data_IF_623194110716
#
_entry.id   IF_623194110716
#
_cell.length_a   1.000
_cell.length_b   1.000
_cell.length_c   1.000
_cell.angle_alpha   90.00
_cell.angle_beta   90.00
_cell.angle_gamma   90.00
#
_symmetry.space_group_name_H-M   'P 1'
#
loop_
_entity.id
_entity.type
_entity.pdbx_description
1 polymer ?
#
# COMPACT_ATOMS: atom_id res chain seq x y z
N UNK A 1 -15.22 -24.00 -31.18
CA UNK A 1 -15.76 -22.73 -30.35
C UNK A 1 -14.57 -22.57 -29.90
N UNK A 2 -14.50 -21.05 -29.77
CA UNK A 2 -13.18 -20.60 -29.27
C UNK A 2 -13.20 -20.50 -27.75
N UNK A 3 -11.86 -20.64 -27.17
CA UNK A 3 -11.50 -20.72 -25.82
C UNK A 3 -12.17 -19.51 -25.03
N UNK A 4 -13.25 -20.38 -23.77
CA UNK A 4 -13.97 -18.90 -22.91
C UNK A 4 -12.72 -17.80 -22.64
N UNK A 5 -11.32 -18.39 -22.84
CA UNK A 5 -10.80 -17.48 -21.35
C UNK A 5 -10.00 -16.53 -23.28
N UNK A 6 -9.90 -16.97 -24.23
CA UNK A 6 -9.45 -16.33 -25.55
C UNK A 6 -10.85 -15.27 -25.94
N UNK A 7 -11.99 -15.40 -25.07
CA UNK A 7 -12.90 -14.26 -25.62
C UNK A 7 -12.45 -13.49 -24.42
N UNK A 8 -12.75 -13.57 -23.15
CA UNK A 8 -12.45 -13.02 -22.03
C UNK A 8 -11.03 -11.91 -22.33
N UNK A 9 -10.16 -12.29 -22.43
CA UNK A 9 -9.01 -11.87 -23.24
C UNK A 9 -8.93 -10.81 -24.36
N UNK A 10 -10.00 -11.42 -25.57
CA UNK A 10 -10.19 -10.18 -26.57
C UNK A 10 -11.16 -8.73 -25.96
N UNK A 11 -12.59 -9.38 -24.75
CA UNK A 11 -13.39 -8.06 -24.20
C UNK A 11 -12.16 -7.15 -23.18
N UNK A 12 -11.30 -7.91 -22.46
CA UNK A 12 -10.46 -7.10 -21.59
C UNK A 12 -9.72 -6.05 -22.74
N UNK A 13 -9.09 -6.43 -24.13
CA UNK A 13 -8.08 -5.92 -24.80
C UNK A 13 -8.76 -4.59 -25.36
N UNK A 14 -9.92 -4.68 -25.38
CA UNK A 14 -10.94 -3.70 -26.69
C UNK A 14 -11.22 -2.97 -25.56
N UNK A 15 -11.39 -3.21 -24.05
CA UNK A 15 -11.53 -2.17 -23.40
C UNK A 15 -10.66 -1.33 -22.92
N UNK A 16 -9.31 -2.04 -22.71
CA UNK A 16 -8.02 -1.33 -22.87
C UNK A 16 -7.53 -0.49 -23.97
N UNK A 17 -7.93 -1.22 -25.26
CA UNK A 17 -7.68 -0.45 -25.97
C UNK A 17 -8.42 1.34 -26.63
N UNK A 18 -9.82 1.49 -25.58
CA UNK A 18 -10.18 2.53 -25.25
C UNK A 18 -10.08 3.82 -24.52
N UNK A 19 -9.12 3.42 -23.78
CA UNK A 19 -8.61 4.06 -22.98
C UNK A 19 -6.86 4.66 -22.46
N UNK A 20 -6.33 3.86 -23.36
CA UNK A 20 -5.18 4.22 -23.51
C UNK A 20 -4.74 4.69 -24.75
N UNK A 21 -3.49 5.30 -25.30
CA UNK A 21 -3.29 5.97 -25.71
C UNK A 21 -3.03 5.28 -26.81
N UNK A 22 -3.10 5.40 -28.40
CA UNK A 22 -2.54 4.58 -29.65
C UNK A 22 -1.33 3.66 -29.39
N UNK A 23 -0.48 4.04 -29.08
CA UNK A 23 1.28 3.27 -28.76
C UNK A 23 0.98 2.73 -27.35
N UNK A 24 -0.05 2.58 -26.64
CA UNK A 24 0.14 2.21 -25.43
C UNK A 24 -1.15 0.68 -26.25
N UNK A 25 -2.01 0.72 -26.60
CA UNK A 25 -3.37 -0.41 -27.45
C UNK A 25 -2.38 -0.99 -28.38
N UNK A 26 -1.26 -0.36 -29.32
CA UNK A 26 -0.53 -0.93 -30.08
C UNK A 26 0.45 -2.24 -29.38
N UNK A 27 1.05 -1.61 -28.18
CA UNK A 27 2.10 -2.64 -27.17
C UNK A 27 1.22 -3.60 -26.50
N UNK A 28 -0.02 -3.18 -26.64
CA UNK A 28 -0.16 -4.57 -25.26
C UNK A 28 -1.29 -5.39 -26.74
N UNK A 29 -1.69 -4.72 -28.16
CA UNK A 29 -2.02 -5.47 -29.49
C UNK A 29 -0.42 -6.36 -29.76
N UNK A 30 0.29 -6.15 -29.63
CA UNK A 30 1.92 -6.67 -29.87
C UNK A 30 2.40 -7.55 -29.39
N UNK A 31 1.74 -7.40 -28.04
CA UNK A 31 1.89 -8.68 -27.00
C UNK A 31 1.20 -9.48 -26.43
N UNK A 32 0.17 -9.15 -27.38
CA UNK A 32 -1.02 -10.48 -27.51
C UNK A 32 -0.78 -11.31 -28.74
N UNK A 33 -0.31 -10.59 -29.68
CA UNK A 33 0.19 -11.64 -31.30
C UNK A 33 1.64 -12.04 -31.11
N UNK A 34 2.42 -11.78 -29.80
CA UNK A 34 3.63 -12.53 -29.60
C UNK A 34 3.46 -13.63 -28.54
N UNK A 35 2.60 -13.91 -27.80
CA UNK A 35 2.85 -14.34 -26.63
C UNK A 35 1.70 -15.31 -27.02
N UNK A 36 1.91 -16.20 -28.35
CA UNK A 36 1.85 -17.79 -28.20
C UNK A 36 2.32 -18.79 -26.75
N UNK A 37 2.32 -18.15 -25.74
CA UNK A 37 2.26 -18.64 -24.34
C UNK A 37 2.20 -17.76 -23.24
N UNK A 38 0.59 -18.28 -22.77
CA UNK A 38 0.14 -18.16 -21.75
C UNK A 38 -0.18 -16.94 -21.22
N UNK A 39 -1.25 -16.68 -21.44
CA UNK A 39 -1.87 -15.30 -20.24
C UNK A 39 -1.47 -15.42 -19.31
N UNK A 40 -0.52 -16.09 -18.32
CA UNK A 40 0.05 -16.04 -16.88
C UNK A 40 1.69 -15.16 -17.62
N UNK A 41 1.92 -15.19 -18.95
CA UNK A 41 3.03 -14.25 -19.02
C UNK A 41 3.08 -12.61 -19.01
N UNK A 42 1.51 -13.38 -19.75
CA UNK A 42 1.15 -11.11 -19.84
C UNK A 42 0.75 -10.80 -18.83
N UNK A 43 0.10 -11.45 -17.76
CA UNK A 43 -0.14 -10.99 -16.44
C UNK A 43 1.16 -10.53 -15.03
N UNK A 44 1.86 -11.65 -16.03
CA UNK A 44 3.42 -11.32 -14.71
C UNK A 44 3.70 -9.83 -15.63
N UNK A 45 4.32 -9.47 -16.75
CA UNK A 45 4.59 -8.86 -17.14
C UNK A 45 3.83 -7.17 -16.89
N UNK A 46 2.53 -7.76 -16.74
CA UNK A 46 1.60 -5.93 -16.33
C UNK A 46 2.03 -5.81 -15.07
N UNK A 47 2.05 -7.23 -13.98
CA UNK A 47 2.58 -6.57 -12.72
C UNK A 47 3.61 -6.09 -12.36
N UNK A 48 4.71 -6.65 -13.37
CA UNK A 48 6.19 -5.97 -13.64
C UNK A 48 6.64 -4.48 -13.61
N UNK A 49 5.80 -4.73 -14.91
CA UNK A 49 5.63 -3.06 -15.13
C UNK A 49 5.05 -1.93 -14.45
N UNK A 50 3.78 -2.17 -13.20
CA UNK A 50 3.19 -1.94 -12.64
C UNK A 50 4.03 -1.37 -11.24
N UNK A 51 4.82 -2.52 -10.90
CA UNK A 51 6.21 -3.06 -10.09
C UNK A 51 6.77 -1.35 -10.25
N UNK A 52 7.37 -1.98 -11.51
CA UNK A 52 8.28 -0.53 -11.78
C UNK A 52 7.72 1.12 -11.80
N UNK A 53 7.02 1.07 -12.41
CA UNK A 53 6.17 2.33 -12.36
C UNK A 53 5.66 2.82 -10.78
N UNK A 54 4.85 2.00 -10.06
CA UNK A 54 5.01 2.52 -8.73
C UNK A 54 6.55 2.89 -7.62
N UNK A 55 7.25 1.88 -7.93
CA UNK A 55 8.39 2.07 -7.69
C UNK A 55 9.13 4.14 -7.84
N UNK A 56 8.88 4.04 -9.71
CA UNK A 56 9.25 5.52 -10.17
C UNK A 56 8.71 6.26 -9.70
N UNK A 57 7.03 6.42 -9.03
CA UNK A 57 6.24 7.05 -8.53
C UNK A 57 6.73 7.57 -7.09
N UNK A 58 6.91 6.65 -6.60
CA UNK A 58 7.77 6.58 -5.26
C UNK A 58 9.02 7.74 -5.08
N UNK A 59 10.10 6.85 -6.25
CA UNK A 59 11.22 7.76 -6.54
C UNK A 59 11.21 8.94 -6.56
N UNK A 60 10.33 9.46 -7.93
CA UNK A 60 9.47 10.58 -8.11
C UNK A 60 9.25 11.46 -6.94
N UNK A 61 8.26 10.91 -5.79
CA UNK A 61 7.18 11.60 -4.66
C UNK A 61 8.90 12.18 -3.90
N UNK A 62 9.92 10.80 -3.61
CA UNK A 62 10.58 11.20 -2.69
C UNK A 62 11.46 12.49 -3.26
N UNK A 63 11.83 12.67 -4.53
CA UNK A 63 12.61 13.82 -5.42
C UNK A 63 11.65 15.10 -5.18
N UNK A 64 10.53 15.08 -5.40
CA UNK A 64 9.71 16.23 -5.25
C UNK A 64 9.78 16.78 -3.47
N UNK A 65 9.77 15.37 -2.43
CA UNK A 65 9.60 15.85 -1.12
C UNK A 65 10.88 16.49 -1.06
N UNK A 66 12.01 16.02 -1.86
CA UNK A 66 13.41 16.96 -0.94
C UNK A 66 13.46 18.10 -1.64
N UNK A 67 13.01 18.34 -2.59
CA UNK A 67 12.67 19.76 -3.39
C UNK A 67 11.88 20.89 -3.49
N UNK A 68 11.05 20.68 -2.35
CA UNK A 68 9.74 21.22 -2.17
C UNK A 68 9.79 22.34 -1.34
N UNK A 69 10.67 23.32 -1.32
CA UNK A 69 10.38 24.68 -0.46
C UNK A 69 9.28 25.02 -1.66
N UNK A 70 9.02 25.39 -2.57
CA UNK A 70 8.01 26.45 -3.37
C UNK A 70 7.20 25.57 -4.49
N UNK A 71 6.85 24.27 -4.48
CA UNK A 71 6.13 24.05 -5.74
C UNK A 71 4.80 23.16 -5.42
N UNK A 72 4.75 22.66 -4.09
CA UNK A 72 4.32 21.92 -3.55
C UNK A 72 2.72 21.63 -3.92
N UNK A 73 2.04 22.53 -4.67
CA UNK A 73 0.43 22.43 -5.02
C UNK A 73 0.39 21.85 -6.28
N UNK A 74 1.31 22.18 -7.48
CA UNK A 74 1.23 21.20 -8.26
C UNK A 74 1.21 20.26 -8.30
N UNK A 75 2.81 19.64 -7.86
CA UNK A 75 2.93 18.29 -7.47
C UNK A 75 1.56 17.24 -7.11
N UNK A 76 0.86 18.07 -6.17
CA UNK A 76 -0.12 17.21 -5.40
C UNK A 76 -1.13 17.02 -6.58
N UNK A 77 -1.65 17.78 -7.73
CA UNK A 77 -2.61 18.15 -8.33
C UNK A 77 -2.12 16.89 -9.55
N UNK A 78 -1.06 17.19 -9.50
CA UNK A 78 -0.66 15.94 -10.74
C UNK A 78 -0.59 14.54 -10.11
N UNK A 79 -0.46 14.45 -8.84
CA UNK A 79 -0.54 12.74 -7.91
C UNK A 79 -1.95 12.42 -7.89
N UNK A 80 -2.55 13.47 -7.61
CA UNK A 80 -4.38 13.18 -7.39
C UNK A 80 -4.45 12.58 -8.54
N UNK A 81 -4.31 13.03 -9.97
CA UNK A 81 -4.96 13.20 -11.44
C UNK A 81 -4.24 11.71 -11.81
N UNK A 82 -3.10 11.45 -11.79
CA UNK A 82 -2.29 10.15 -12.07
C UNK A 82 -3.41 8.48 -10.82
N UNK A 83 -3.29 8.94 -9.31
CA UNK A 83 -4.18 8.21 -8.51
C UNK A 83 -5.40 7.99 -9.39
N UNK A 84 -5.94 9.01 -9.76
CA UNK A 84 -7.94 9.06 -10.10
C UNK A 84 -7.49 8.42 -11.64
N UNK A 85 -6.80 8.39 -12.61
CA UNK A 85 -6.30 7.84 -13.99
C UNK A 85 -5.80 6.48 -13.77
N UNK A 86 -5.09 5.95 -12.60
CA UNK A 86 -5.09 4.38 -12.14
C UNK A 86 -6.43 3.75 -11.66
N UNK A 87 -6.97 4.36 -10.82
CA UNK A 87 -8.22 3.52 -10.35
C UNK A 87 -8.94 3.51 -11.65
N UNK A 88 -9.42 4.35 -12.62
CA UNK A 88 -10.82 4.27 -13.77
C UNK A 88 -9.58 3.11 -14.52
N UNK A 89 -8.05 2.62 -14.70
CA UNK A 89 -7.41 1.73 -15.60
C UNK A 89 -7.80 0.30 -14.59
N UNK A 90 -7.92 0.02 -13.12
CA UNK A 90 -7.74 -1.00 -12.51
C UNK A 90 -9.31 -1.37 -12.65
N UNK A 91 -10.19 -0.36 -12.34
CA UNK A 91 -11.76 -0.69 -12.81
C UNK A 91 -12.06 -0.81 -14.59
N UNK A 92 -11.72 -0.74 -15.49
CA UNK A 92 -11.75 -1.05 -16.95
C UNK A 92 -10.97 -2.73 -17.22
N UNK A 93 -10.12 -2.46 -16.09
CA UNK A 93 -9.15 -3.60 -16.51
C UNK A 93 -10.06 -4.81 -15.49
N UNK A 94 -11.10 -4.68 -14.74
CA UNK A 94 -11.59 -6.02 -13.97
C UNK A 94 -11.02 -6.14 -12.99
N UNK A 95 -9.58 -5.83 -12.76
CA UNK A 95 -9.15 -6.08 -11.54
C UNK A 95 -9.40 -5.39 -10.47
N UNK A 96 -10.09 -5.55 -9.66
CA UNK A 96 -10.50 -5.03 -8.33
C UNK A 96 -8.99 -4.88 -7.28
N UNK A 97 -8.16 -4.25 -7.36
CA UNK A 97 -7.17 -3.89 -6.43
C UNK A 97 -8.16 -3.26 -5.12
N UNK A 98 -8.34 -4.05 -4.35
CA UNK A 98 -8.78 -3.67 -2.93
C UNK A 98 -8.31 -3.03 -1.99
N UNK A 99 -7.09 -2.20 -2.50
CA UNK A 99 -6.24 -0.85 -2.50
C UNK A 99 -5.66 -0.08 -3.30
N UNK A 100 -5.65 1.14 -2.83
CA UNK A 100 -4.97 2.16 -3.99
C UNK A 100 -3.54 2.57 -4.14
N UNK A 101 -2.72 2.07 -3.00
CA UNK A 101 -1.40 2.12 -2.99
C UNK A 101 -1.13 0.97 -1.66
N UNK A 102 0.21 0.36 -2.43
CA UNK A 102 1.37 -0.16 -1.55
C UNK A 102 2.40 0.21 -1.01
N UNK A 103 2.00 -0.14 0.12
CA UNK A 103 3.22 0.40 1.32
C UNK A 103 4.30 -0.88 1.36
N UNK A 104 5.60 -0.57 1.44
CA UNK A 104 6.14 -1.81 2.18
C UNK A 104 7.07 -1.35 2.74
N UNK A 105 7.30 -2.02 3.70
CA UNK A 105 7.85 -1.70 5.10
C UNK A 105 9.42 -2.76 5.03
N UNK A 106 10.43 -2.27 4.92
CA UNK A 106 11.72 -3.21 5.31
C UNK A 106 12.33 -3.60 6.16
N UNK A 107 12.03 -4.62 5.98
CA UNK A 107 12.37 -6.24 7.55
C UNK A 107 14.00 -5.74 7.76
N UNK A 108 14.65 -5.78 6.42
CA UNK A 108 16.53 -5.42 7.16
C UNK A 108 16.52 -4.12 7.84
N UNK A 109 15.83 -3.18 7.27
CA UNK A 109 15.91 -1.32 8.10
C UNK A 109 15.61 -1.42 9.41
N UNK A 110 13.99 -2.55 9.41
CA UNK A 110 13.01 -2.05 10.56
C UNK A 110 12.69 -3.36 11.04
N UNK A 111 13.58 -3.91 11.38
CA UNK A 111 13.24 -5.66 11.64
C UNK A 111 12.29 -5.82 12.68
N UNK A 112 12.07 -4.85 14.05
CA UNK A 112 11.15 -5.37 14.97
C UNK A 112 9.98 -4.25 14.38
N UNK A 113 9.47 -3.67 13.76
CA UNK A 113 8.19 -2.90 13.52
C UNK A 113 7.89 -4.18 12.08
N UNK A 114 8.67 -4.85 11.57
CA UNK A 114 8.63 -5.55 10.33
C UNK A 114 7.74 -7.04 11.07
N UNK A 115 8.14 -7.61 11.98
CA UNK A 115 8.21 -8.37 12.61
C UNK A 115 6.62 -8.40 13.57
N UNK A 116 6.49 -7.16 14.26
CA UNK A 116 5.20 -6.94 14.55
C UNK A 116 3.76 -7.08 13.78
N UNK A 117 4.57 -6.04 12.55
CA UNK A 117 3.05 -6.38 11.33
C UNK A 117 2.73 -7.49 11.06
N UNK A 118 3.74 -8.18 10.54
CA UNK A 118 3.48 -9.51 10.33
C UNK A 118 3.11 -10.49 10.94
N UNK A 119 3.21 -10.14 12.60
CA UNK A 119 2.37 -11.20 13.62
C UNK A 119 1.16 -10.80 13.98
N UNK A 120 0.74 -9.27 14.00
CA UNK A 120 -0.80 -8.58 13.93
C UNK A 120 -1.29 -9.28 12.62
N UNK A 121 -0.62 -9.16 11.29
CA UNK A 121 -1.91 -9.63 10.31
C UNK A 121 -1.70 -11.05 10.16
N UNK A 122 -0.70 -11.68 11.09
CA UNK A 122 -1.57 -13.24 10.97
C UNK A 122 -2.14 -13.66 12.35
N UNK A 123 -2.63 -13.17 13.20
CA UNK A 123 -3.74 -12.96 14.27
C UNK A 123 -2.40 -13.82 15.88
N UNK A 124 -1.24 -12.64 15.75
CA UNK A 124 -0.73 -12.91 17.23
C UNK A 124 -0.81 -11.41 17.48
N UNK A 125 -1.92 -11.42 18.39
CA UNK A 125 -1.74 -10.03 18.82
C UNK A 125 -1.72 -9.85 20.35
N UNK A 126 -0.39 -8.53 19.93
CA UNK A 126 0.04 -8.01 21.34
C UNK A 126 -0.72 -7.01 22.34
N UNK A 127 -0.26 -6.90 23.65
CA UNK A 127 -0.43 -5.92 24.86
C UNK A 127 0.34 -5.52 25.47
N UNK A 128 1.35 -4.57 24.94
CA UNK A 128 2.60 -4.55 25.95
C UNK A 128 3.47 -5.51 25.56
N UNK A 129 3.88 -6.21 26.40
CA UNK A 129 4.66 -7.27 27.09
C UNK A 129 4.02 -8.74 26.46
N UNK A 130 2.50 -8.61 26.48
CA UNK A 130 2.09 -9.87 26.49
C UNK A 130 1.37 -10.03 24.90
N UNK A 131 1.78 -11.29 24.23
CA UNK A 131 1.31 -11.54 22.81
C UNK A 131 0.50 -12.56 23.05
N UNK A 132 -0.58 -12.86 22.37
CA UNK A 132 -1.28 -13.81 22.23
C UNK A 132 -1.25 -14.10 20.56
N UNK A 133 -1.03 -15.97 20.36
CA UNK A 133 -1.72 -16.23 19.21
C UNK A 133 -3.34 -16.33 18.90
N UNK A 134 -3.85 -16.54 17.45
CA UNK A 134 -5.06 -17.41 17.65
C UNK A 134 -6.19 -16.75 18.03
N UNK A 135 -6.09 -14.91 17.54
CA UNK A 135 -6.46 -13.87 17.74
C UNK A 135 -6.83 -13.67 15.94
N UNK A 136 -8.36 -12.79 15.94
CA UNK A 136 -8.04 -12.66 14.47
C UNK A 136 -7.24 -11.70 13.94
N UNK A 137 -6.92 -12.35 12.50
CA UNK A 137 -5.51 -11.06 12.12
C UNK A 137 -5.77 -9.86 11.83
N UNK A 138 -4.97 -8.62 12.08
CA UNK A 138 -5.60 -7.62 11.56
C UNK A 138 -5.42 -7.27 10.30
N UNK A 139 -6.23 -6.27 9.61
CA UNK A 139 -6.20 -6.20 8.32
C UNK A 139 -5.00 -5.94 7.53
N UNK A 140 -4.13 -5.96 6.83
CA UNK A 140 -3.50 -5.59 5.72
C UNK A 140 -3.77 -4.14 5.38
N UNK A 141 -4.94 -4.11 4.81
CA UNK A 141 -5.40 -2.77 3.91
C UNK A 141 -6.01 -2.31 4.86
N UNK A 142 -5.69 -1.01 4.97
CA UNK A 142 -5.76 0.10 6.12
C UNK A 142 -6.45 1.75 4.89
N UNK A 143 -7.52 2.38 5.58
CA UNK A 143 -7.91 3.50 5.29
C UNK A 143 -7.05 4.87 5.32
N UNK A 144 -6.44 5.74 5.16
CA UNK A 144 -6.04 6.68 5.34
C UNK A 144 -7.14 7.76 6.58
N UNK A 145 -6.91 8.03 8.06
CA UNK A 145 -7.70 9.21 8.17
C UNK A 145 -7.02 9.34 9.42
N UNK A 146 -6.13 10.76 8.61
CA UNK A 146 -5.45 11.56 9.71
C UNK A 146 -5.98 12.26 10.83
N UNK A 147 -7.04 12.60 10.48
CA UNK A 147 -8.14 13.46 11.59
C UNK A 147 -8.41 12.83 12.64
N UNK A 148 -8.86 11.72 12.71
CA UNK A 148 -8.50 10.11 14.07
C UNK A 148 -7.47 9.96 14.65
N UNK A 149 -6.05 9.95 14.30
CA UNK A 149 -4.88 10.00 14.33
C UNK A 149 -4.64 9.87 16.39
N UNK A 150 -4.77 10.81 16.70
CA UNK A 150 -4.71 11.05 17.78
C UNK A 150 -5.87 10.68 18.96
N UNK A 151 -6.94 10.31 18.51
CA UNK A 151 -8.25 9.55 19.42
C UNK A 151 -7.48 7.81 18.88
N UNK A 152 -7.44 8.07 18.50
CA UNK A 152 -6.93 6.27 18.05
C UNK A 152 -5.72 5.84 18.77
N UNK A 153 -4.53 6.80 18.91
CA UNK A 153 -3.35 6.50 19.68
C UNK A 153 -3.88 6.50 21.10
N UNK A 154 -4.56 7.98 21.44
CA UNK A 154 -4.93 7.62 23.17
C UNK A 154 -5.56 6.02 23.08
N UNK A 155 -6.81 5.60 22.03
CA UNK A 155 -7.57 4.08 22.57
C UNK A 155 -7.00 3.18 22.48
N UNK A 156 -5.91 2.76 21.42
CA UNK A 156 -5.08 1.98 21.36
C UNK A 156 -3.81 1.56 22.52
N UNK A 157 -3.41 2.77 22.98
CA UNK A 157 -2.15 2.86 23.93
C UNK A 157 -3.31 3.06 25.56
N UNK A 158 -4.34 3.31 25.86
CA UNK A 158 -5.12 2.94 26.91
C UNK A 158 -4.47 1.95 27.82
N UNK A 159 -3.59 2.06 29.21
CA UNK A 159 -3.72 1.21 30.05
C UNK A 159 -2.29 0.50 29.66
N UNK A 160 -1.21 0.69 29.03
CA UNK A 160 -0.04 0.45 28.32
C UNK A 160 0.52 1.52 29.06
N UNK A 161 1.39 1.54 29.75
CA UNK A 161 2.79 1.93 30.22
C UNK A 161 3.65 2.07 29.24
N UNK A 162 4.51 3.76 29.40
CA UNK A 162 5.90 3.55 28.63
C UNK A 162 6.71 2.74 29.42
N UNK A 163 8.13 2.19 28.94
CA UNK A 163 8.86 1.75 29.11
C UNK A 163 10.02 1.68 28.31
N UNK A 164 10.65 2.57 28.72
CA UNK A 164 11.87 3.15 28.17
C UNK A 164 13.01 2.36 28.39
N UNK A 165 14.30 1.56 27.11
CA UNK A 165 14.39 2.58 26.25
C UNK A 165 13.20 2.28 24.59
N UNK A 166 12.53 1.61 25.34
CA UNK A 166 11.66 0.55 23.89
C UNK A 166 10.14 1.89 23.78
N UNK A 167 9.42 2.24 22.68
CA UNK A 167 8.28 2.53 22.22
C UNK A 167 7.57 2.07 22.17
N UNK A 168 6.12 1.95 22.28
CA UNK A 168 5.21 1.29 22.35
C UNK A 168 4.21 1.12 20.51
N UNK A 169 4.75 0.46 19.74
CA UNK A 169 4.19 0.14 18.56
C UNK A 169 2.71 -0.08 18.41
N UNK A 170 2.12 0.28 17.24
CA UNK A 170 0.84 0.15 17.34
C UNK A 170 0.40 -0.56 15.42
N UNK A 171 -0.25 -1.49 15.84
CA UNK A 171 -0.69 -1.84 14.24
C UNK A 171 -2.25 -2.65 14.58
N UNK A 172 -3.13 -2.14 13.54
CA UNK A 172 -2.65 -1.09 12.50
C UNK A 172 -2.48 0.78 13.38
N UNK A 173 -1.79 1.28 12.73
CA UNK A 173 -1.03 2.59 12.99
C UNK A 173 -2.42 3.31 13.35
N UNK A 174 -2.14 4.23 13.87
CA UNK A 174 -3.03 5.36 14.96
C UNK A 174 -3.51 6.29 13.55
N UNK A 175 -2.97 6.42 12.47
CA UNK A 175 -3.51 7.38 11.31
C UNK A 175 -4.28 6.86 10.40
N UNK A 176 -4.60 5.04 10.54
CA UNK A 176 -5.28 5.10 9.68
C UNK A 176 -6.90 4.32 10.57
N UNK A 177 -8.12 4.55 10.02
CA UNK A 177 -9.53 4.43 10.51
C UNK A 177 -9.53 3.07 11.20
N UNK A 178 -8.69 1.92 11.02
CA UNK A 178 -9.06 0.30 11.31
C UNK A 178 -7.70 0.44 12.83
N UNK A 179 -6.97 2.02 13.14
CA UNK A 179 -6.02 1.68 13.97
C UNK A 179 -7.08 2.08 15.34
N UNK A 180 -6.24 2.56 16.48
CA UNK A 180 -7.07 2.60 17.89
C UNK A 180 -7.88 1.24 18.53
N UNK A 181 -8.59 1.67 19.09
CA UNK A 181 -9.12 0.22 20.06
C UNK A 181 -9.14 -1.44 19.20
N UNK A 182 -8.10 -1.79 20.14
CA UNK A 182 -8.25 -2.82 19.87
C UNK A 182 -6.79 -3.18 18.68
N UNK A 183 -6.33 -2.30 18.52
CA UNK A 183 -4.83 -2.42 17.64
C UNK A 183 -3.67 -3.54 18.56
N UNK A 184 -3.04 -3.98 17.78
CA UNK A 184 -1.79 -4.41 18.56
C UNK A 184 -0.99 -3.49 19.43
N UNK A 185 -0.11 -4.06 20.22
CA UNK A 185 0.52 -2.56 20.57
C UNK A 185 1.91 -3.61 21.36
N UNK A 186 2.89 -3.50 20.65
CA UNK A 186 3.96 -3.77 21.20
C UNK A 186 5.24 -3.11 21.55
N UNK A 187 5.91 -3.58 22.05
CA UNK A 187 7.02 -3.03 23.23
C UNK A 187 8.47 -3.26 22.09
N UNK A 188 9.34 -2.55 21.36
CA UNK A 188 9.65 -2.53 20.28
C UNK A 188 10.93 -1.57 20.05
N UNK A 189 11.94 -1.76 19.75
CA UNK A 189 12.98 -0.77 19.92
C UNK A 189 13.08 0.79 19.38
N UNK A 190 12.89 1.77 20.37
CA UNK A 190 12.82 3.23 20.07
C UNK A 190 13.00 3.85 18.38
N UNK A 191 14.36 3.25 18.28
CA UNK A 191 15.05 3.59 17.13
C UNK A 191 14.15 3.11 15.54
N UNK A 192 14.26 2.09 15.82
CA UNK A 192 13.34 1.08 14.79
C UNK A 192 11.68 1.41 14.78
N UNK A 193 10.96 1.78 15.55
CA UNK A 193 9.78 2.48 15.64
C UNK A 193 9.37 3.66 15.13
N UNK A 194 10.68 4.72 15.65
CA UNK A 194 10.49 5.54 15.14
C UNK A 194 10.79 5.79 13.83
N UNK A 195 11.82 5.33 13.47
CA UNK A 195 12.36 4.85 11.51
C UNK A 195 11.13 4.34 10.65
N UNK A 196 10.73 3.43 11.06
CA UNK A 196 9.37 2.71 10.26
C UNK A 196 8.21 3.72 10.10
N UNK A 197 7.95 4.10 11.86
CA UNK A 197 6.68 5.49 11.62
C UNK A 197 6.80 6.71 10.78
N UNK A 198 8.19 6.77 10.76
CA UNK A 198 9.03 8.45 9.52
C UNK A 198 8.98 8.10 8.30
N UNK A 199 9.46 6.57 7.87
CA UNK A 199 9.60 6.37 6.87
C UNK A 199 7.62 6.13 5.82
N UNK A 200 7.07 5.33 6.89
CA UNK A 200 5.67 5.34 6.18
C UNK A 200 4.92 6.77 6.20
N UNK A 201 5.33 7.43 7.41
CA UNK A 201 4.62 8.96 7.66
C UNK A 201 5.15 9.91 5.62
N UNK A 202 6.71 10.06 5.33
CA UNK A 202 6.78 10.26 4.77
C UNK A 202 6.36 9.87 2.96
N UNK A 203 6.35 8.40 2.85
CA UNK A 203 5.62 7.83 1.85
C UNK A 203 3.99 7.99 1.47
N UNK A 204 3.48 8.37 2.64
CA UNK A 204 1.60 8.49 2.45
C UNK A 204 1.67 10.01 2.50
N UNK A 205 2.11 10.96 2.72
CA UNK A 205 2.46 12.31 2.91
C UNK A 205 2.03 12.87 1.57
N UNK A 206 0.40 13.61 1.85
CA UNK A 206 -0.29 14.37 1.26
C UNK A 206 -1.33 13.20 0.34
N UNK A 207 -1.06 12.04 0.72
CA UNK A 207 -2.40 11.20 -0.07
C UNK A 207 -3.93 11.48 1.05
N UNK A 208 -4.60 11.39 -0.01
CA UNK A 208 -6.22 12.19 0.82
C UNK A 208 -6.25 10.99 1.78
N UNK A 209 -7.38 11.42 2.70
CA UNK A 209 -8.11 10.73 3.17
C UNK A 209 -9.24 9.89 2.55
N UNK A 210 -9.16 8.63 3.27
CA UNK A 210 -10.06 7.21 2.70
C UNK A 210 -9.06 6.85 1.54
N UNK A 211 -7.87 7.30 1.02
CA UNK A 211 -6.93 6.33 0.64
C UNK A 211 -7.06 4.82 0.86
N UNK A 212 -6.88 3.71 0.23
CA UNK A 212 -6.68 2.71 1.03
C UNK A 212 -5.06 1.74 0.73
N UNK A 213 -4.43 1.87 1.89
CA UNK A 213 -3.23 1.27 1.56
C UNK A 213 -3.01 -0.06 1.92
N UNK A 214 -1.83 -1.17 1.12
CA UNK A 214 -1.78 -2.07 1.37
C UNK A 214 -0.35 -1.93 1.57
N UNK A 215 -0.09 -2.46 3.52
CA UNK A 215 0.78 -2.72 4.14
C UNK A 215 1.35 -4.17 3.89
N UNK A 216 2.58 -4.40 3.54
CA UNK A 216 3.29 -5.22 3.16
C UNK A 216 4.64 -5.28 3.89
N UNK A 217 5.55 -6.30 3.98
CA UNK A 217 6.69 -6.62 4.77
C UNK A 217 7.81 -7.22 3.46
N UNK A 218 8.80 -6.78 3.55
CA UNK A 218 9.60 -7.53 2.84
C UNK A 218 11.41 -7.32 3.54
#
# INVERSE_FOLDING_TARGET
>A
MSDPIVQALEHAAARVGRTLSKDASKAVSDMYHQAGHGAEQVAKNIAEADARHAHELVTLAEKIAKNDGKTGLGARRRIRQQAAARSKIDQALGGHRDYDVELVVDSSRYPESALHIQEAQSGTISRGATSRSGRAPKPSILTIDTDGADANRAASLRGIATRPPEDRDEYPPAMFKEGGTGASVKYINASDNQGSGSSMGSALRGLPKGTRVKITVR
#
